data_IF_467153474619
#
_entry.id   IF_467153474619
#
_cell.length_a   1.000
_cell.length_b   1.000
_cell.length_c   1.000
_cell.angle_alpha   90.00
_cell.angle_beta   90.00
_cell.angle_gamma   90.00
#
_symmetry.space_group_name_H-M   'P 1'
#
loop_
_entity.id
_entity.type
_entity.pdbx_description
1 polymer ?
#
# COMPACT_ATOMS: atom_id res chain seq x y z
N UNK A 1 5.56 17.59 9.56
CA UNK A 1 5.02 16.45 9.65
C UNK A 1 6.30 16.07 10.89
N UNK A 2 6.10 14.77 12.00
CA UNK A 2 7.04 14.20 12.50
C UNK A 2 7.41 13.22 11.32
N UNK A 3 8.94 12.27 12.03
CA UNK A 3 9.36 11.65 11.32
C UNK A 3 9.72 10.34 12.42
N UNK A 4 9.63 9.34 12.16
CA UNK A 4 10.20 8.16 13.02
C UNK A 4 11.46 7.69 11.69
N UNK A 5 12.93 7.48 12.59
CA UNK A 5 13.91 7.18 11.93
C UNK A 5 14.17 5.42 12.30
N UNK A 6 14.26 4.44 10.98
CA UNK A 6 14.46 3.12 11.41
C UNK A 6 15.99 3.01 11.60
N UNK A 7 16.42 1.93 12.26
CA UNK A 7 17.87 1.38 11.99
C UNK A 7 18.47 1.55 10.89
N UNK A 8 18.35 1.36 9.56
CA UNK A 8 18.56 1.42 8.47
C UNK A 8 18.65 3.03 8.15
N UNK A 9 18.30 4.30 9.00
CA UNK A 9 18.64 5.45 8.95
C UNK A 9 17.49 6.11 7.94
N UNK A 10 16.78 5.17 7.16
CA UNK A 10 15.53 5.76 6.82
C UNK A 10 14.57 6.68 7.61
N UNK A 11 13.85 7.42 7.07
CA UNK A 11 13.20 8.47 7.95
C UNK A 11 11.43 7.95 7.34
N UNK A 12 10.33 7.36 7.78
CA UNK A 12 9.04 7.55 7.31
C UNK A 12 8.32 8.22 8.54
N UNK A 13 7.29 8.76 7.52
CA UNK A 13 6.07 9.29 8.49
C UNK A 13 5.83 8.71 9.87
N UNK A 14 5.63 9.19 11.11
CA UNK A 14 5.23 8.89 12.29
C UNK A 14 3.53 8.87 11.82
N UNK A 15 2.89 8.91 11.36
CA UNK A 15 1.00 9.03 10.98
C UNK A 15 0.91 8.93 9.57
N UNK A 16 0.34 7.83 9.29
CA UNK A 16 -0.19 7.22 8.33
C UNK A 16 -1.42 7.33 8.28
N UNK A 17 -2.20 6.60 6.77
CA UNK A 17 -3.08 6.40 6.53
C UNK A 17 -3.35 5.28 6.24
N UNK A 18 -4.73 4.36 6.91
CA UNK A 18 -4.74 2.71 7.38
C UNK A 18 -6.01 3.37 5.78
N UNK A 19 -5.91 2.20 4.87
CA UNK A 19 -7.28 2.06 4.40
C UNK A 19 -8.03 0.89 4.41
N UNK A 20 -8.32 -0.14 5.74
CA UNK A 20 -9.04 -1.15 6.08
C UNK A 20 -10.15 -0.53 5.83
N UNK A 21 -10.80 -1.36 5.04
CA UNK A 21 -12.40 -1.02 4.90
C UNK A 21 -12.87 -0.58 3.94
N UNK A 22 -11.54 -0.07 3.04
CA UNK A 22 -12.05 0.08 2.23
C UNK A 22 -11.90 -0.42 0.46
N UNK A 23 -12.60 -0.05 -0.73
CA UNK A 23 -12.54 -1.16 -1.27
C UNK A 23 -13.86 -2.21 -1.76
N UNK A 24 -14.20 -2.33 -0.62
CA UNK A 24 -15.48 -3.44 0.09
C UNK A 24 -16.54 -3.04 -0.98
N UNK A 25 -17.06 -2.08 -1.57
CA UNK A 25 -18.35 -1.69 -1.98
C UNK A 25 -18.08 -0.83 -3.04
N UNK A 26 -18.31 -1.06 -4.55
CA UNK A 26 -18.74 -0.45 -5.76
C UNK A 26 -18.86 1.31 -5.51
N UNK A 27 -20.17 0.77 -4.34
CA UNK A 27 -20.93 2.56 -4.49
C UNK A 27 -20.29 3.64 -3.78
N UNK A 28 -19.29 2.88 -2.74
CA UNK A 28 -18.80 4.06 -1.96
C UNK A 28 -17.11 4.62 -2.63
N UNK A 29 -16.71 3.92 -3.84
CA UNK A 29 -15.42 3.98 -4.00
C UNK A 29 -14.97 5.29 -4.65
N UNK A 30 -15.49 6.32 -5.17
CA UNK A 30 -15.93 7.86 -5.66
C UNK A 30 -15.03 8.30 -4.36
N UNK A 31 -15.98 8.23 -3.51
CA UNK A 31 -16.10 8.63 -1.98
C UNK A 31 -14.71 8.40 -1.04
N UNK A 32 -14.29 6.77 -1.00
CA UNK A 32 -12.68 6.70 -0.29
C UNK A 32 -11.62 7.35 -1.40
N UNK A 33 -11.98 6.82 -2.83
CA UNK A 33 -10.90 7.70 -3.59
C UNK A 33 -10.61 9.38 -2.95
N UNK A 34 -11.58 9.85 -3.12
CA UNK A 34 -12.01 11.51 -2.64
C UNK A 34 -11.14 11.55 -0.99
N UNK A 35 -11.55 10.81 -0.80
CA UNK A 35 -10.89 10.99 1.24
C UNK A 35 -9.32 10.61 1.07
N UNK A 36 -8.90 9.22 0.09
CA UNK A 36 -7.38 9.32 -0.10
C UNK A 36 -6.70 10.71 -0.51
N UNK A 37 -7.29 11.00 -1.44
CA UNK A 37 -6.99 12.62 -2.13
C UNK A 37 -6.93 13.50 -1.48
N UNK A 38 -7.77 13.78 -0.68
CA UNK A 38 -7.85 14.46 0.65
C UNK A 38 -6.68 14.34 1.47
N UNK A 39 -6.17 13.16 2.09
CA UNK A 39 -5.59 13.09 2.75
C UNK A 39 -4.48 13.65 2.40
N UNK A 40 -3.67 13.34 1.17
CA UNK A 40 -2.84 13.70 0.19
C UNK A 40 -2.67 15.16 0.19
N UNK A 41 -3.47 15.68 0.15
CA UNK A 41 -3.46 17.38 -0.39
C UNK A 41 -3.48 17.83 1.54
N UNK A 42 -3.98 17.21 2.73
CA UNK A 42 -3.54 17.54 3.64
C UNK A 42 -1.92 16.82 4.23
N UNK A 43 -1.16 16.41 3.39
CA UNK A 43 -0.14 16.33 3.98
C UNK A 43 0.33 15.19 4.33
N UNK A 44 -0.61 13.96 4.12
CA UNK A 44 -0.11 12.48 4.46
C UNK A 44 0.91 12.07 3.67
N UNK A 45 1.83 11.69 3.69
CA UNK A 45 2.58 10.77 2.99
C UNK A 45 3.50 9.47 3.26
N UNK A 46 2.05 8.55 4.33
CA UNK A 46 2.42 7.38 4.27
C UNK A 46 1.15 6.83 4.49
N UNK A 47 0.95 5.62 3.28
CA UNK A 47 -0.69 5.01 3.25
C UNK A 47 -0.04 3.58 3.54
N UNK A 48 -0.90 3.15 4.10
CA UNK A 48 -1.05 1.77 4.58
C UNK A 48 -2.20 0.58 3.87
N UNK A 49 -1.95 -0.28 3.09
CA UNK A 49 -3.14 -1.10 2.88
C UNK A 49 -2.72 -2.26 2.67
N UNK A 50 -3.00 -3.35 1.83
CA UNK A 50 -3.12 -4.59 2.07
C UNK A 50 -3.43 -5.29 0.63
N UNK A 51 -3.66 -6.69 0.28
CA UNK A 51 -4.02 -7.01 -0.70
C UNK A 51 -5.44 -7.85 -0.08
N UNK A 52 -5.52 -8.10 1.22
CA UNK A 52 -6.60 -8.73 1.54
C UNK A 52 -7.70 -7.52 2.01
N UNK A 53 -7.41 -6.06 2.31
CA UNK A 53 -8.29 -5.03 2.20
C UNK A 53 -9.37 -4.83 0.89
N UNK A 54 -10.67 -5.20 1.34
CA UNK A 54 -11.84 -5.02 -0.21
C UNK A 54 -11.55 -6.43 -1.28
N UNK A 55 -10.46 -7.22 -0.95
CA UNK A 55 -9.95 -8.29 -1.79
C UNK A 55 -9.50 -7.74 -3.02
N UNK A 56 -8.38 -6.56 -2.63
CA UNK A 56 -7.67 -6.07 -3.50
C UNK A 56 -8.04 -4.45 -3.72
N UNK A 57 -9.41 -4.35 -3.36
CA UNK A 57 -10.18 -3.10 -3.54
C UNK A 57 -9.55 -1.46 -2.86
N UNK A 58 -8.98 -1.84 -1.81
CA UNK A 58 -8.44 -0.54 -1.69
C UNK A 58 -7.17 -0.49 -1.97
N UNK A 59 -6.50 -1.34 -2.69
CA UNK A 59 -5.17 -1.04 -3.75
C UNK A 59 -5.59 -0.40 -4.49
N UNK A 60 -6.55 -0.83 -5.15
CA UNK A 60 -6.99 -0.27 -6.28
C UNK A 60 -7.73 1.45 -5.96
N UNK A 61 -8.35 1.96 -4.90
CA UNK A 61 -8.88 3.12 -4.56
C UNK A 61 -7.80 3.79 -4.23
N UNK A 62 -6.19 3.20 -3.32
CA UNK A 62 -5.31 3.92 -3.37
C UNK A 62 -4.02 4.56 -4.54
N UNK A 63 -4.45 3.40 -5.43
CA UNK A 63 -3.82 3.37 -6.82
C UNK A 63 -4.70 4.72 -8.01
N UNK A 64 -5.87 4.70 -7.84
CA UNK A 64 -7.04 5.61 -8.37
C UNK A 64 -6.45 7.12 -7.82
N UNK A 65 -6.43 7.11 -6.47
CA UNK A 65 -5.90 8.36 -5.61
C UNK A 65 -4.53 8.93 -5.95
N UNK A 66 -3.56 8.47 -6.27
CA UNK A 66 -2.30 8.35 -6.36
C UNK A 66 -2.36 9.06 -7.92
N UNK A 67 -2.63 8.32 -8.52
CA UNK A 67 -2.35 8.42 -10.05
C UNK A 67 -2.91 9.67 -10.31
N UNK A 68 -4.17 10.42 -10.16
CA UNK A 68 -5.12 11.13 -10.41
C UNK A 68 -4.19 12.68 -9.86
N UNK A 69 -3.88 12.52 -8.15
CA UNK A 69 -2.61 13.52 -7.80
C UNK A 69 -1.55 13.73 -8.57
N UNK A 70 -0.84 12.49 -8.35
CA UNK A 70 0.47 12.46 -9.37
C UNK A 70 -0.11 13.02 -10.96
N UNK A 71 -0.89 13.06 -11.95
CA UNK A 71 -0.97 13.46 -12.71
C UNK A 71 -1.53 14.80 -13.02
N UNK A 72 -1.97 15.52 -11.84
CA UNK A 72 -2.24 17.08 -11.53
C UNK A 72 -0.81 18.12 -10.78
N UNK A 73 0.42 16.73 -10.85
CA UNK A 73 1.84 16.98 -10.27
C UNK A 73 1.46 17.37 -9.39
N UNK A 74 0.37 17.77 -8.53
CA UNK A 74 0.31 17.89 -6.75
C UNK A 74 1.33 16.97 -6.10
N UNK A 75 1.65 16.17 -6.16
CA UNK A 75 2.79 14.98 -5.67
C UNK A 75 3.52 14.29 -6.48
N UNK A 76 4.61 13.93 -6.37
CA UNK A 76 5.16 12.59 -6.64
C UNK A 76 5.71 11.67 -6.57
N UNK A 77 5.94 10.48 -6.90
CA UNK A 77 5.83 8.86 -6.41
C UNK A 77 6.72 8.86 -5.05
N UNK A 78 8.04 9.76 -5.16
CA UNK A 78 8.91 9.29 -4.38
C UNK A 78 9.06 10.33 -2.89
N UNK A 79 7.47 11.23 -3.12
CA UNK A 79 7.34 11.73 -1.91
C UNK A 79 6.28 10.79 -0.86
N UNK A 80 5.61 9.64 -1.32
CA UNK A 80 4.83 8.65 -0.55
C UNK A 80 5.39 7.73 -1.04
N UNK A 81 5.24 7.25 0.63
CA UNK A 81 5.46 5.77 1.33
C UNK A 81 4.18 4.70 1.30
N UNK A 82 4.04 3.97 0.65
CA UNK A 82 3.50 2.86 0.55
C UNK A 82 3.40 1.73 0.96
N UNK A 83 2.99 1.27 2.36
CA UNK A 83 2.70 -0.09 2.43
C UNK A 83 1.83 -1.24 2.08
N UNK A 84 2.15 -2.26 1.87
CA UNK A 84 0.99 -3.24 1.36
C UNK A 84 1.84 -4.28 2.22
N UNK A 85 1.02 -5.47 2.16
CA UNK A 85 1.22 -6.76 2.88
C UNK A 85 0.81 -7.92 1.69
N UNK A 86 1.57 -9.27 1.89
CA UNK A 86 1.09 -10.70 1.32
C UNK A 86 0.11 -11.25 2.53
N UNK A 87 -0.73 -12.18 2.27
CA UNK A 87 -1.68 -12.92 2.72
C UNK A 87 -0.70 -14.49 2.94
N UNK A 88 -0.80 -14.87 4.13
CA UNK A 88 -0.08 -16.13 4.22
C UNK A 88 -0.60 -17.25 3.24
N UNK A 89 -1.40 -17.12 2.73
CA UNK A 89 -2.03 -18.28 1.85
C UNK A 89 -0.65 -18.01 0.52
N UNK A 90 -0.16 -16.89 0.22
CA UNK A 90 0.89 -16.33 -0.66
C UNK A 90 2.08 -16.31 -0.14
N UNK A 91 2.74 -16.60 0.69
CA UNK A 91 3.77 -16.20 1.79
C UNK A 91 5.17 -17.37 1.47
N UNK A 92 4.32 -17.96 0.27
CA UNK A 92 5.61 -19.04 -0.56
C UNK A 92 6.70 -17.98 -1.44
N UNK A 93 7.57 -18.34 -1.61
CA UNK A 93 8.63 -17.46 -2.46
C UNK A 93 7.95 -16.77 -3.79
N UNK A 94 7.60 -17.82 -4.96
CA UNK A 94 6.49 -17.92 -5.77
C UNK A 94 5.44 -17.19 -5.74
N UNK A 95 4.87 -17.38 -4.33
CA UNK A 95 3.58 -16.84 -3.73
C UNK A 95 3.49 -15.35 -3.89
N UNK A 96 4.91 -14.62 -2.96
CA UNK A 96 5.20 -13.37 -2.83
C UNK A 96 5.35 -12.79 -4.27
N UNK A 97 6.19 -13.28 -4.73
CA UNK A 97 6.40 -12.44 -6.28
C UNK A 97 4.77 -12.52 -7.42
N UNK A 98 4.44 -13.48 -7.60
CA UNK A 98 2.20 -13.47 -8.03
C UNK A 98 2.24 -12.10 -7.18
N UNK A 99 1.66 -12.28 -5.83
CA UNK A 99 0.99 -11.60 -4.89
C UNK A 99 1.53 -9.95 -5.35
N UNK A 100 2.89 -9.73 -4.85
CA UNK A 100 3.41 -8.26 -5.56
C UNK A 100 2.72 -7.67 -6.34
N UNK A 101 3.60 -8.78 -7.66
CA UNK A 101 2.64 -8.11 -9.22
C UNK A 101 1.35 -8.00 -9.20
N UNK A 102 0.66 -8.50 -8.58
CA UNK A 102 -1.21 -7.77 -8.41
C UNK A 102 -1.23 -7.15 -7.90
N UNK A 103 -0.43 -6.80 -6.43
CA UNK A 103 -0.20 -5.72 -5.65
C UNK A 103 -0.47 -3.97 -6.51
N UNK A 104 1.18 -4.16 -7.75
CA UNK A 104 1.58 -3.29 -8.05
C UNK A 104 0.68 -3.02 -9.18
N UNK A 105 0.02 -3.90 -9.65
CA UNK A 105 -1.25 -3.64 -10.67
C UNK A 105 -2.14 -2.97 -10.60
N UNK A 106 -2.95 -3.01 -8.95
CA UNK A 106 -3.80 -2.77 -8.27
C UNK A 106 -3.58 -1.58 -8.06
N UNK A 107 -2.24 -1.02 -7.76
CA UNK A 107 -1.95 0.08 -6.96
C UNK A 107 -1.34 1.35 -8.06
N UNK A 108 -1.19 0.08 -9.32
CA UNK A 108 -0.96 1.43 -10.60
C UNK A 108 0.76 1.99 -10.31
N UNK A 109 1.29 1.32 -9.44
CA UNK A 109 2.96 1.77 -9.30
C UNK A 109 3.65 0.55 -9.63
N UNK A 110 5.06 0.91 -9.81
CA UNK A 110 6.13 0.00 -10.25
C UNK A 110 7.25 -0.55 -9.26
N UNK A 111 6.68 0.20 -7.90
CA UNK A 111 7.58 -0.13 -6.83
C UNK A 111 6.07 0.11 -5.61
N UNK A 112 6.67 -0.97 -4.31
CA UNK A 112 5.93 -0.51 -3.50
C UNK A 112 6.92 -0.56 -2.07
N UNK A 113 6.82 0.62 -1.41
CA UNK A 113 8.10 1.09 -0.39
C UNK A 113 8.29 0.02 0.33
N UNK A 114 7.32 -0.81 1.32
CA UNK A 114 7.18 -1.64 2.50
C UNK A 114 6.43 -2.82 1.93
N UNK A 115 7.07 -4.03 1.98
CA UNK A 115 5.85 -5.21 1.66
C UNK A 115 5.90 -6.23 2.46
N UNK A 116 5.24 -6.47 3.63
CA UNK A 116 4.89 -7.31 4.67
C UNK A 116 4.15 -8.50 4.69
N UNK A 117 4.90 -9.27 5.65
CA UNK A 117 3.72 -10.59 5.58
C UNK A 117 2.53 -9.83 6.24
N UNK A 118 1.18 -10.28 5.94
CA UNK A 118 0.50 -9.73 6.96
C UNK A 118 0.38 -10.67 8.25
N UNK A 119 0.31 -12.03 8.34
CA UNK A 119 0.72 -12.59 9.43
C UNK A 119 1.81 -13.97 9.40
N UNK A 120 2.20 -14.47 10.27
CA UNK A 120 2.71 -15.75 10.00
C UNK A 120 1.90 -16.96 9.69
N UNK A 121 2.17 -17.61 8.51
CA UNK A 121 1.24 -18.95 7.93
C UNK A 121 1.68 -20.23 8.16
N UNK A 122 1.90 -21.15 7.29
CA UNK A 122 2.81 -22.24 7.07
C UNK A 122 3.67 -22.42 6.19
N UNK A 123 3.86 -21.59 5.68
CA UNK A 123 5.06 -21.17 5.06
C UNK A 123 6.25 -20.30 5.81
N UNK A 124 7.66 -21.27 5.43
CA UNK A 124 8.70 -21.28 6.49
C UNK A 124 9.06 -19.29 6.03
N UNK A 125 9.47 -18.84 7.09
CA UNK A 125 9.45 -17.46 7.12
C UNK A 125 10.96 -17.04 6.01
N UNK A 126 11.62 -17.55 6.15
CA UNK A 126 12.95 -17.85 5.20
C UNK A 126 12.80 -17.11 3.64
N UNK A 127 11.24 -18.65 3.51
CA UNK A 127 11.25 -18.35 1.88
C UNK A 127 10.29 -17.44 1.59
N UNK A 128 9.32 -16.81 2.70
CA UNK A 128 8.88 -15.41 2.68
C UNK A 128 8.86 -14.16 2.13
N UNK A 129 10.88 -13.97 3.17
CA UNK A 129 11.76 -12.88 3.30
C UNK A 129 12.92 -13.11 1.95
N UNK A 130 13.38 -14.51 1.90
CA UNK A 130 14.11 -14.35 0.27
C UNK A 130 13.20 -14.09 -1.05
N UNK A 131 12.22 -13.93 -0.97
CA UNK A 131 11.42 -13.25 -2.19
C UNK A 131 11.19 -11.90 -2.62
#
# INVERSE_FOLDING_TARGET
MRFVQLPSGEKLPALGLGTWRMGENRRSRATEVAAVKAALQMGYRLIDTAEMYGDGGAEEVVGEALHDEMLTRSISREEVTIVSKVLPSNASHAGVLRACERSLKRLKLDVIDIYLLHWPGSAPLADTVAA
#
